data_IF_410217501306
#
_entry.id   IF_410217501306
#
_cell.length_a   1.000
_cell.length_b   1.000
_cell.length_c   1.000
_cell.angle_alpha   90.00
_cell.angle_beta   90.00
_cell.angle_gamma   90.00
#
_symmetry.space_group_name_H-M   'P 1'
#
loop_
_entity.id
_entity.type
_entity.pdbx_description
1 polymer ?
#
# COMPACT_ATOMS: atom_id res chain seq x y z
N UNK A 1 68.73 33.97 -13.76
CA UNK A 1 67.86 32.90 -14.47
C UNK A 1 66.64 32.84 -13.24
N UNK A 2 65.92 32.99 -13.82
CA UNK A 2 64.91 33.32 -12.61
C UNK A 2 64.10 31.72 -12.86
N UNK A 3 63.68 30.76 -12.19
CA UNK A 3 62.79 29.77 -12.74
C UNK A 3 61.40 30.29 -12.04
N UNK A 4 60.52 30.18 -13.02
CA UNK A 4 59.11 30.38 -11.94
C UNK A 4 58.46 29.51 -12.25
N UNK A 5 57.71 29.03 -10.47
CA UNK A 5 57.13 28.02 -10.83
C UNK A 5 56.48 28.07 -10.88
N UNK A 6 55.11 27.80 -11.34
CA UNK A 6 53.66 28.09 -11.38
C UNK A 6 53.32 26.54 -11.17
N UNK A 7 52.62 26.99 -9.65
CA UNK A 7 51.37 26.11 -8.70
C UNK A 7 50.36 26.14 -9.82
N UNK A 8 49.72 25.21 -10.49
CA UNK A 8 48.09 24.75 -10.55
C UNK A 8 47.66 24.63 -9.85
N UNK A 9 46.81 25.34 -9.20
CA UNK A 9 45.59 25.03 -8.48
C UNK A 9 44.96 23.58 -8.81
N UNK A 10 44.48 22.56 -8.13
CA UNK A 10 44.46 21.65 -8.12
C UNK A 10 42.62 21.81 -7.61
N UNK A 11 42.27 21.69 -9.01
CA UNK A 11 40.31 22.24 -8.71
C UNK A 11 39.64 20.85 -8.32
N UNK A 12 39.78 20.15 -6.72
CA UNK A 12 39.11 19.29 -6.55
C UNK A 12 37.25 19.83 -6.79
N UNK A 13 36.68 18.83 -8.01
CA UNK A 13 35.54 18.74 -8.34
C UNK A 13 34.97 17.78 -6.91
N UNK A 14 34.18 18.66 -6.03
CA UNK A 14 33.71 17.60 -4.96
C UNK A 14 32.01 17.34 -5.80
N UNK A 15 32.15 16.37 -6.27
CA UNK A 15 31.06 15.51 -6.78
C UNK A 15 29.83 14.89 -5.14
N UNK A 16 29.17 16.18 -5.42
CA UNK A 16 27.81 15.77 -4.58
C UNK A 16 26.99 14.71 -5.43
N UNK A 17 27.39 13.76 -4.58
CA UNK A 17 26.67 12.25 -4.97
C UNK A 17 26.06 12.13 -4.28
N UNK A 18 24.87 13.21 -3.22
CA UNK A 18 24.37 12.88 -2.09
C UNK A 18 23.17 12.31 -3.10
N UNK A 19 22.79 11.21 -3.28
CA UNK A 19 21.43 10.18 -2.79
C UNK A 19 21.44 10.13 -1.56
N UNK A 20 20.00 11.06 -1.42
CA UNK A 20 19.63 10.78 -0.13
C UNK A 20 19.35 9.54 0.91
N UNK A 21 19.71 9.23 1.59
CA UNK A 21 19.28 8.21 1.84
C UNK A 21 18.25 7.57 2.38
N UNK A 22 17.67 6.37 1.08
CA UNK A 22 16.70 6.18 1.19
C UNK A 22 16.01 5.63 2.52
N UNK A 23 15.10 6.51 2.93
CA UNK A 23 14.42 6.21 4.25
C UNK A 23 14.24 4.97 4.63
N UNK A 24 14.72 4.19 4.82
CA UNK A 24 14.47 2.81 5.35
C UNK A 24 13.20 2.79 6.03
N UNK A 25 11.87 2.20 5.47
CA UNK A 25 10.52 2.05 5.99
C UNK A 25 11.11 1.93 7.32
N UNK A 26 11.44 2.55 8.20
CA UNK A 26 11.45 1.97 9.75
C UNK A 26 10.34 1.14 9.99
N UNK A 27 10.46 -0.20 10.34
CA UNK A 27 9.11 -1.09 10.48
C UNK A 27 8.65 -0.20 11.99
N UNK A 28 7.51 0.52 11.78
CA UNK A 28 6.35 1.24 12.54
C UNK A 28 5.64 -0.03 13.22
N UNK A 29 6.09 -0.44 14.24
CA UNK A 29 5.02 -1.84 15.15
C UNK A 29 3.58 -0.46 15.30
N UNK A 30 3.02 -0.40 14.01
CA UNK A 30 1.95 0.17 14.34
C UNK A 30 0.88 -1.10 14.13
N UNK A 31 0.16 -0.55 15.86
CA UNK A 31 -1.14 -1.15 16.16
C UNK A 31 -1.81 -0.72 15.84
N UNK A 32 -3.20 -1.45 14.85
CA UNK A 32 -4.56 -0.78 14.49
C UNK A 32 -4.85 -0.77 16.03
N UNK A 33 -5.76 0.68 15.75
CA UNK A 33 -6.64 0.77 17.09
C UNK A 33 -7.75 -0.14 17.45
N UNK A 34 -8.03 -0.32 18.11
CA UNK A 34 -9.54 -1.14 18.01
C UNK A 34 -10.68 -0.38 17.26
N UNK A 35 -11.92 -1.28 16.52
CA UNK A 35 -12.56 -0.59 16.02
C UNK A 35 -13.78 0.48 17.25
N UNK A 36 -14.13 1.15 16.76
CA UNK A 36 -15.12 1.91 17.56
C UNK A 36 -16.46 1.24 17.60
N UNK A 37 -16.91 0.49 17.11
CA UNK A 37 -18.02 -0.08 16.73
C UNK A 37 -17.91 -1.75 18.12
N UNK A 38 -16.84 -1.85 18.51
CA UNK A 38 -16.38 -3.41 19.03
C UNK A 38 -16.71 -4.12 18.40
N UNK A 39 -16.38 -5.61 18.82
CA UNK A 39 -16.58 -6.75 18.14
C UNK A 39 -17.62 -7.29 17.88
N UNK A 40 -18.04 -7.47 17.21
CA UNK A 40 -19.89 -8.13 17.25
C UNK A 40 -19.32 -9.43 16.30
N UNK A 41 -19.16 -10.48 17.23
CA UNK A 41 -19.18 -11.79 17.17
C UNK A 41 -20.05 -12.68 16.27
N UNK A 42 -21.49 -12.22 16.32
CA UNK A 42 -22.53 -12.54 15.95
C UNK A 42 -22.56 -12.50 14.63
N UNK A 43 -22.00 -11.73 14.12
CA UNK A 43 -22.24 -10.90 12.54
C UNK A 43 -21.49 -12.20 11.63
N UNK A 44 -20.74 -12.56 12.15
CA UNK A 44 -19.75 -13.54 11.45
C UNK A 44 -20.69 -15.39 11.42
N UNK A 45 -21.57 -15.38 11.74
CA UNK A 45 -22.84 -16.52 12.16
C UNK A 45 -22.92 -16.83 10.99
N UNK A 46 -22.44 -18.23 10.41
CA UNK A 46 -22.76 -18.38 8.90
C UNK A 46 -21.69 -18.13 8.12
N UNK A 47 -20.27 -17.21 8.08
CA UNK A 47 -19.78 -16.97 7.32
C UNK A 47 -18.47 -18.24 7.91
N UNK A 48 -18.17 -19.31 7.16
CA UNK A 48 -17.34 -20.36 7.48
C UNK A 48 -16.21 -19.98 6.20
N UNK A 49 -16.12 -19.53 5.56
CA UNK A 49 -14.98 -18.83 4.83
C UNK A 49 -14.68 -17.74 4.57
N UNK A 50 -13.09 -17.72 3.70
CA UNK A 50 -12.98 -16.19 4.12
C UNK A 50 -13.69 -15.60 2.49
N UNK A 51 -14.31 -14.56 2.98
CA UNK A 51 -14.90 -13.79 1.48
C UNK A 51 -14.07 -12.53 1.23
N UNK A 52 -14.11 -12.73 -0.15
CA UNK A 52 -13.21 -11.86 -1.25
C UNK A 52 -13.84 -11.16 -1.88
N UNK A 53 -14.24 -9.98 -2.36
CA UNK A 53 -15.07 -9.01 -2.95
C UNK A 53 -14.46 -7.87 -3.19
N UNK A 54 -14.82 -6.94 -4.70
CA UNK A 54 -14.67 -5.47 -4.51
C UNK A 54 -15.65 -4.90 -4.07
N UNK A 55 -15.27 -3.75 -3.40
CA UNK A 55 -15.59 -2.69 -2.86
C UNK A 55 -15.72 -1.56 -3.07
N UNK A 56 -16.56 -0.56 -2.76
CA UNK A 56 -16.71 0.90 -3.62
C UNK A 56 -15.22 1.46 -2.22
N UNK A 57 -14.70 2.17 -3.07
CA UNK A 57 -13.23 2.98 -2.44
C UNK A 57 -14.34 4.03 -1.48
N UNK A 58 -14.96 4.96 -1.62
CA UNK A 58 -16.04 5.80 -1.08
C UNK A 58 -16.32 5.53 0.30
N UNK A 59 -16.41 3.44 0.43
CA UNK A 59 -16.82 2.77 1.82
C UNK A 59 -15.44 2.64 3.11
N UNK A 60 -15.72 3.35 3.73
CA UNK A 60 -14.76 2.25 5.21
C UNK A 60 -15.72 1.02 5.43
N UNK A 61 -15.01 -0.26 5.11
CA UNK A 61 -15.90 -1.39 5.35
C UNK A 61 -14.85 -1.52 7.04
N UNK A 62 -16.03 -1.88 8.02
CA UNK A 62 -15.68 -2.02 9.34
C UNK A 62 -15.11 -3.67 9.32
N UNK A 63 -13.71 -3.39 10.65
CA UNK A 63 -13.22 -4.91 10.72
C UNK A 63 -14.02 -6.01 11.61
N UNK A 64 -14.81 -5.58 12.57
CA UNK A 64 -15.71 -6.21 13.52
C UNK A 64 -16.82 -6.94 12.92
N UNK A 65 -17.21 -6.57 11.43
CA UNK A 65 -18.49 -7.24 10.97
C UNK A 65 -17.99 -8.01 9.46
N UNK A 66 -18.00 -9.01 8.66
CA UNK A 66 -18.27 -9.57 7.49
C UNK A 66 -18.91 -8.04 6.76
N UNK A 67 -17.88 -8.13 5.53
CA UNK A 67 -18.37 -6.99 4.31
C UNK A 67 -19.32 -7.62 4.28
N UNK A 68 -20.21 -6.02 4.05
CA UNK A 68 -22.10 -6.34 3.63
C UNK A 68 -22.05 -5.80 2.04
N UNK A 69 -21.12 -5.53 1.46
CA UNK A 69 -21.36 -5.34 0.11
C UNK A 69 -21.41 -6.77 -0.47
N UNK A 70 -22.25 -6.44 -1.85
CA UNK A 70 -22.54 -7.73 -2.54
C UNK A 70 -21.09 -8.35 -3.25
N UNK A 71 -20.94 -9.96 -2.56
CA UNK A 71 -19.94 -10.38 -3.10
C UNK A 71 -19.75 -10.51 -4.89
N UNK A 72 -18.79 -9.75 -5.44
CA UNK A 72 -17.95 -9.88 -6.53
C UNK A 72 -17.00 -10.30 -7.05
N UNK A 73 -16.51 -11.16 -7.99
CA UNK A 73 -15.46 -11.36 -8.17
C UNK A 73 -14.59 -10.29 -9.60
N UNK A 74 -15.40 -9.51 -10.13
CA UNK A 74 -15.01 -8.61 -11.00
C UNK A 74 -15.33 -7.24 -10.37
N UNK A 75 -14.75 -5.97 -11.30
CA UNK A 75 -15.22 -4.63 -11.19
C UNK A 75 -14.31 -3.77 -12.73
N UNK A 76 -15.35 -2.68 -12.73
CA UNK A 76 -14.72 -2.45 -13.53
C UNK A 76 -14.52 -1.09 -13.30
N UNK A 77 -13.37 -0.35 -13.98
CA UNK A 77 -12.92 1.06 -13.51
C UNK A 77 -13.01 1.58 -14.76
N UNK A 78 -12.92 3.07 -14.36
CA UNK A 78 -13.01 3.55 -15.80
C UNK A 78 -12.90 4.88 -15.40
N UNK A 79 -11.56 5.50 -16.66
CA UNK A 79 -10.98 6.93 -16.06
C UNK A 79 -10.21 7.51 -17.59
N UNK A 80 -10.18 8.51 -17.25
CA UNK A 80 -9.68 9.27 -18.63
C UNK A 80 -8.15 9.10 -18.53
N UNK A 81 -7.67 9.25 -20.15
CA UNK A 81 -6.02 9.21 -20.18
C UNK A 81 -5.47 9.89 -18.89
N UNK A 82 -4.18 9.35 -18.45
CA UNK A 82 -3.37 9.95 -17.55
C UNK A 82 -4.04 9.97 -16.25
N UNK A 83 -5.43 9.97 -16.11
CA UNK A 83 -6.12 9.37 -14.36
C UNK A 83 -5.76 8.44 -14.07
N UNK A 84 -5.33 8.29 -12.63
CA UNK A 84 -5.43 7.60 -11.35
C UNK A 84 -6.73 6.74 -10.99
N UNK A 85 -7.51 6.07 -11.38
CA UNK A 85 -8.48 5.42 -10.90
C UNK A 85 -7.72 4.27 -9.74
N UNK A 86 -8.75 4.27 -8.87
CA UNK A 86 -8.56 3.11 -7.63
C UNK A 86 -9.46 2.16 -7.31
N UNK A 87 -9.38 0.64 -7.08
CA UNK A 87 -10.16 -0.03 -6.50
C UNK A 87 -10.01 -0.53 -5.35
N UNK A 88 -11.19 -1.14 -4.77
CA UNK A 88 -10.88 -1.77 -3.43
C UNK A 88 -11.30 -2.91 -3.26
N UNK A 89 -10.54 -4.12 -3.21
CA UNK A 89 -10.83 -5.39 -2.87
C UNK A 89 -10.61 -5.21 -1.39
N UNK A 90 -11.58 -5.98 -0.95
CA UNK A 90 -12.32 -6.25 0.33
C UNK A 90 -11.74 -8.01 0.78
N UNK A 91 -11.23 -7.97 2.08
CA UNK A 91 -11.15 -9.51 2.14
C UNK A 91 -11.88 -9.59 3.82
N UNK A 92 -12.91 -10.55 3.87
CA UNK A 92 -13.50 -10.67 5.45
C UNK A 92 -13.58 -11.84 5.56
N UNK A 93 -12.68 -12.44 6.76
CA UNK A 93 -12.39 -13.75 6.95
C UNK A 93 -12.79 -13.68 8.63
N UNK A 94 -13.25 -14.80 9.34
CA UNK A 94 -13.97 -15.20 10.69
C UNK A 94 -12.67 -15.35 11.30
N UNK A 95 -11.28 -16.06 10.68
CA UNK A 95 -10.60 -16.13 11.20
C UNK A 95 -9.24 -15.81 10.48
N UNK A 96 -7.79 -15.60 11.35
CA UNK A 96 -6.65 -15.06 10.71
C UNK A 96 -6.30 -15.88 9.54
N UNK A 97 -6.06 -15.24 8.28
CA UNK A 97 -5.70 -15.61 7.46
C UNK A 97 -4.34 -15.58 6.84
N UNK A 98 -3.28 -16.61 6.73
CA UNK A 98 -2.28 -16.33 6.21
C UNK A 98 -2.13 -16.55 4.55
N UNK A 99 -0.86 -15.86 4.32
CA UNK A 99 -0.14 -16.56 2.84
C UNK A 99 -1.13 -15.55 1.68
N UNK A 100 -1.90 -14.55 2.00
CA UNK A 100 -2.29 -13.52 1.03
C UNK A 100 -1.47 -13.61 0.20
N UNK A 101 -1.70 -13.38 -1.17
CA UNK A 101 -0.67 -13.23 -2.13
C UNK A 101 -1.86 -12.33 -3.36
N UNK A 102 -1.20 -11.06 -3.50
CA UNK A 102 -1.94 -10.46 -4.59
C UNK A 102 -0.70 -10.51 -6.07
N UNK A 103 -1.56 -10.46 -7.12
CA UNK A 103 -0.78 -10.21 -8.48
C UNK A 103 -1.52 -9.74 -9.02
N UNK A 104 -0.88 -8.63 -9.61
CA UNK A 104 -1.18 -7.18 -10.57
C UNK A 104 -0.68 -7.46 -11.88
N UNK A 105 -1.59 -7.86 -12.99
CA UNK A 105 -1.33 -8.42 -14.41
C UNK A 105 -1.15 -7.17 -15.08
N UNK A 106 -0.44 -6.77 -16.26
CA UNK A 106 -0.24 -5.73 -16.92
C UNK A 106 -1.85 -5.63 -17.71
N UNK A 107 -2.18 -3.78 -17.64
CA UNK A 107 -3.13 -3.47 -18.36
C UNK A 107 -3.01 -3.83 -20.06
N UNK A 108 -4.48 -4.01 -20.44
CA UNK A 108 -4.25 -3.97 -21.81
C UNK A 108 -4.86 -2.79 -22.53
#
# INVERSE_FOLDING_TARGET
MKKLLATLPLLTLLSCTGIPPQHALSHFDWTEPADPQGEKPETWNGVEKPIVTFGSTDVRYPRATPCAAAVTDQTTLTGWRGEKVSAQAVISAPAAVGGLTCTVGDFV
#
